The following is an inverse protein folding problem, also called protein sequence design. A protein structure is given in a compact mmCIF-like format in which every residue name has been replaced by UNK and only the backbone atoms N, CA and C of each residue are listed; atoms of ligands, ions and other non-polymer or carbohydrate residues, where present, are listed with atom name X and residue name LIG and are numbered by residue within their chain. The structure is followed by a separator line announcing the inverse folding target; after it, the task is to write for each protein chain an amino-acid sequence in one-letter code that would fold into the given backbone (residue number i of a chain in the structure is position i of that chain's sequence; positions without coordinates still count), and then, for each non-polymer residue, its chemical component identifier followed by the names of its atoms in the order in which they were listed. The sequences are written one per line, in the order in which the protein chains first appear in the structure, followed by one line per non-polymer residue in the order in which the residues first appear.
data_IF_039258036374
#
_entry.id   IF_039258036374
#
_cell.length_a   1.000
_cell.length_b   1.000
_cell.length_c   1.000
_cell.angle_alpha   90.00
_cell.angle_beta   90.00
_cell.angle_gamma   90.00
#
_symmetry.space_group_name_H-M   'P 1'
#
loop_
_entity.id
_entity.type
_entity.pdbx_description
1 polymer ?
#
# COMPACT_ATOMS: atom_id res chain seq x y z
N UNK A 1 25.76 3.44 -18.95
CA UNK A 1 24.88 2.60 -17.68
C UNK A 1 24.19 3.45 -17.11
N UNK A 2 23.04 4.56 -17.10
CA UNK A 2 22.64 5.57 -16.03
C UNK A 2 21.99 4.98 -14.93
N UNK A 3 22.81 5.25 -13.65
CA UNK A 3 22.27 5.23 -12.73
C UNK A 3 22.01 6.49 -12.36
N UNK A 4 20.22 6.68 -12.44
CA UNK A 4 19.36 7.35 -11.92
C UNK A 4 19.44 7.45 -10.45
N UNK A 5 20.34 8.54 -9.89
CA UNK A 5 20.00 8.59 -8.06
C UNK A 5 18.94 9.24 -8.43
N UNK A 6 18.16 8.46 -7.09
CA UNK A 6 17.23 9.24 -6.50
C UNK A 6 17.93 9.96 -5.36
N UNK A 7 18.03 11.28 -5.27
CA UNK A 7 18.42 11.98 -4.38
C UNK A 7 17.66 10.92 -2.73
N UNK A 8 18.04 10.94 -2.03
CA UNK A 8 17.83 10.44 -0.82
C UNK A 8 18.11 8.80 0.04
N UNK A 9 18.29 7.88 -1.06
CA UNK A 9 19.10 6.93 -0.27
C UNK A 9 18.52 5.97 0.27
N UNK A 10 17.78 4.81 0.12
CA UNK A 10 17.86 3.49 0.16
C UNK A 10 17.72 2.37 -0.97
N UNK A 11 18.67 1.88 -1.20
CA UNK A 11 19.38 1.30 -2.56
C UNK A 11 17.86 0.24 -2.91
N UNK A 12 17.75 0.75 -4.19
CA UNK A 12 16.57 -0.24 -5.34
C UNK A 12 17.66 -0.49 -6.23
N UNK A 13 17.70 -2.13 -6.30
CA UNK A 13 18.24 -2.71 -7.68
C UNK A 13 18.18 -2.20 -8.73
N UNK A 14 18.47 -1.75 -9.65
CA UNK A 14 17.73 -1.99 -11.69
C UNK A 14 17.95 -2.99 -11.61
N UNK A 15 16.73 -3.00 -12.70
CA UNK A 15 16.86 -4.41 -13.48
C UNK A 15 17.26 -3.92 -14.66
N UNK A 16 18.19 -4.06 -15.53
CA UNK A 16 18.44 -4.16 -17.01
C UNK A 16 17.68 -3.67 -18.11
N UNK A 17 18.33 -2.76 -18.70
CA UNK A 17 17.88 -1.87 -19.86
C UNK A 17 16.51 -1.18 -19.86
N UNK A 18 16.98 0.18 -20.25
CA UNK A 18 15.71 1.08 -20.50
C UNK A 18 15.76 1.32 -22.24
N UNK A 19 14.42 0.27 -22.67
CA UNK A 19 14.07 0.26 -23.66
C UNK A 19 12.84 0.78 -23.52
N UNK A 20 12.16 2.32 -24.02
CA UNK A 20 11.06 3.14 -23.71
C UNK A 20 11.21 3.42 -22.35
N UNK A 21 9.89 4.39 -22.55
CA UNK A 21 9.89 5.24 -21.24
C UNK A 21 9.67 4.42 -19.66
N UNK A 22 10.14 3.31 -20.05
CA UNK A 22 9.89 2.23 -18.73
C UNK A 22 10.76 2.58 -17.63
N UNK A 23 10.84 2.65 -16.85
CA UNK A 23 11.80 1.96 -15.88
C UNK A 23 11.58 0.89 -14.55
N UNK A 24 12.20 0.23 -14.28
CA UNK A 24 12.06 -0.88 -13.30
C UNK A 24 12.46 -0.81 -12.22
N UNK A 25 11.94 -1.43 -11.19
CA UNK A 25 12.65 -1.31 -9.92
C UNK A 25 12.08 -2.27 -9.18
N UNK A 26 13.21 -3.02 -8.34
CA UNK A 26 12.08 -3.42 -6.91
C UNK A 26 11.83 -3.35 -5.68
N UNK A 27 11.21 -3.65 -4.79
CA UNK A 27 11.07 -3.38 -2.96
C UNK A 27 11.46 -4.82 -2.58
N UNK A 28 12.03 -5.11 -1.88
CA UNK A 28 12.70 -6.17 -1.18
C UNK A 28 11.56 -6.17 0.31
N UNK A 29 10.86 -7.09 0.37
CA UNK A 29 10.06 -7.05 1.22
C UNK A 29 11.01 -8.11 2.37
N UNK A 30 11.76 -8.42 3.23
CA UNK A 30 11.75 -9.59 4.31
C UNK A 30 10.61 -10.29 5.31
N UNK A 31 10.55 -11.49 4.73
CA UNK A 31 9.00 -12.10 5.88
C UNK A 31 10.14 -13.32 6.40
N UNK A 32 9.86 -13.51 7.92
CA UNK A 32 10.73 -13.93 8.34
C UNK A 32 9.58 -15.50 9.16
N UNK A 33 9.52 -16.84 8.73
CA UNK A 33 8.85 -17.72 9.20
C UNK A 33 9.01 -18.42 9.74
N UNK A 34 9.24 -19.17 10.69
CA UNK A 34 9.93 -20.16 11.50
C UNK A 34 11.43 -20.22 11.53
N UNK A 35 11.93 -19.00 11.40
CA UNK A 35 12.92 -19.15 11.84
C UNK A 35 14.22 -18.80 9.87
N UNK A 36 13.40 -18.95 9.51
CA UNK A 36 13.78 -18.62 8.06
C UNK A 36 13.13 -17.43 7.44
N UNK A 37 14.23 -16.70 7.09
CA UNK A 37 13.78 -15.05 6.04
C UNK A 37 14.01 -15.47 4.51
N UNK A 38 12.49 -14.94 4.09
CA UNK A 38 12.67 -15.16 2.51
C UNK A 38 12.29 -13.57 2.26
N UNK A 39 12.68 -13.31 1.25
CA UNK A 39 12.68 -12.03 0.49
C UNK A 39 12.30 -12.43 -0.61
N UNK A 40 10.93 -11.32 -0.35
CA UNK A 40 9.86 -11.45 -1.47
C UNK A 40 9.85 -9.98 -2.06
N UNK A 41 10.48 -9.99 -3.50
CA UNK A 41 10.27 -9.01 -4.65
C UNK A 41 9.03 -8.61 -4.51
N UNK A 42 8.68 -7.05 -4.73
CA UNK A 42 7.50 -6.44 -5.06
C UNK A 42 8.35 -5.32 -6.08
N UNK A 43 7.72 -6.08 -7.36
CA UNK A 43 7.45 -5.28 -8.80
C UNK A 43 7.39 -3.68 -8.78
N UNK A 44 8.28 -2.55 -9.52
CA UNK A 44 7.41 -1.29 -9.39
C UNK A 44 7.77 -0.81 -10.36
N UNK A 45 7.18 -0.63 -11.55
CA UNK A 45 7.38 0.08 -13.45
C UNK A 45 6.97 1.12 -13.55
N UNK A 46 7.51 2.42 -13.70
CA UNK A 46 7.09 3.47 -14.31
C UNK A 46 6.92 3.37 -15.85
N UNK A 47 5.81 3.28 -16.23
CA UNK A 47 5.36 3.44 -17.44
C UNK A 47 4.09 5.06 -18.01
N UNK A 48 5.41 5.58 -18.33
CA UNK A 48 4.41 7.01 -19.03
C UNK A 48 4.54 7.90 -17.96
N UNK A 49 4.94 7.66 -16.67
CA UNK A 49 5.04 8.55 -15.82
C UNK A 49 4.06 7.83 -14.67
N UNK A 50 3.42 7.26 -14.66
CA UNK A 50 2.51 6.07 -13.85
C UNK A 50 3.60 4.82 -13.34
N UNK A 51 3.13 4.82 -12.12
CA UNK A 51 3.42 3.36 -11.17
C UNK A 51 2.83 2.50 -11.57
N UNK A 52 2.26 1.22 -12.05
CA UNK A 52 2.45 0.06 -11.83
C UNK A 52 2.93 -0.90 -11.14
N UNK A 53 1.82 -1.55 -9.99
CA UNK A 53 2.61 -2.10 -8.85
C UNK A 53 1.90 -3.90 -9.38
N UNK A 54 2.06 -4.08 -10.55
CA UNK A 54 1.34 -5.62 -10.80
C UNK A 54 0.02 -5.47 -11.26
N UNK A 55 -0.86 -6.91 -11.65
CA UNK A 55 -1.95 -6.98 -11.66
C UNK A 55 -2.84 -6.99 -10.85
N UNK A 56 -3.92 -6.66 -10.43
CA UNK A 56 -4.43 -7.30 -8.66
C UNK A 56 -4.55 -8.40 -8.23
N UNK A 57 -4.47 -9.52 -9.61
CA UNK A 57 -4.31 -10.72 -8.99
C UNK A 57 -2.81 -10.95 -8.16
N UNK A 58 -1.80 -10.71 -8.54
CA UNK A 58 -0.39 -10.86 -8.43
C UNK A 58 -0.55 -9.97 -6.72
N UNK A 59 -0.75 -8.41 -6.60
CA UNK A 59 -1.22 -7.85 -5.94
C UNK A 59 -1.65 -8.70 -4.28
N UNK A 60 -2.94 -9.15 -4.43
CA UNK A 60 -3.75 -10.21 -3.73
C UNK A 60 -2.65 -11.01 -2.80
N UNK A 61 -1.88 -12.17 -3.85
CA UNK A 61 -1.18 -12.93 -3.69
C UNK A 61 -0.10 -12.98 -2.93
N UNK A 62 0.54 -11.76 -3.22
CA UNK A 62 1.83 -11.34 -2.59
C UNK A 62 1.45 -10.66 -0.91
N UNK A 63 0.62 -9.85 -0.96
CA UNK A 63 0.08 -9.62 0.29
C UNK A 63 -0.05 -10.87 0.82
N UNK A 64 -0.82 -12.07 0.74
CA UNK A 64 -1.26 -13.00 1.47
C UNK A 64 0.04 -13.46 1.87
N UNK A 65 1.18 -13.61 0.95
CA UNK A 65 2.58 -14.22 1.08
C UNK A 65 3.45 -13.80 2.17
N UNK A 66 3.17 -11.94 2.67
CA UNK A 66 3.67 -11.13 3.16
C UNK A 66 3.57 -11.42 4.40
N UNK A 67 2.05 -11.46 4.49
CA UNK A 67 1.20 -11.51 6.03
C UNK A 67 1.85 -12.74 6.34
N UNK A 68 2.15 -13.87 5.97
CA UNK A 68 2.23 -15.71 5.76
C UNK A 68 0.74 -15.97 6.03
N UNK A 69 -0.42 -15.48 5.44
CA UNK A 69 -1.31 -16.33 5.80
C UNK A 69 -1.43 -17.39 4.89
N UNK A 70 -1.93 -18.65 5.84
CA UNK A 70 -2.05 -20.00 4.99
C UNK A 70 -3.57 -20.51 5.53
N UNK A 71 -4.28 -19.81 6.50
CA UNK A 71 -5.63 -20.32 6.71
C UNK A 71 -6.51 -19.38 5.55
N UNK A 72 -7.51 -20.41 5.10
CA UNK A 72 -8.38 -19.54 3.61
C UNK A 72 -9.23 -18.83 4.51
N UNK A 73 -10.17 -19.29 5.67
CA UNK A 73 -11.17 -18.29 6.70
C UNK A 73 -10.18 -16.56 6.84
N UNK A 74 -8.92 -16.49 6.60
CA UNK A 74 -8.43 -15.20 6.67
C UNK A 74 -8.23 -14.97 5.56
N UNK A 75 -8.13 -13.26 5.39
CA UNK A 75 -7.95 -12.37 4.51
C UNK A 75 -6.86 -11.39 4.20
N UNK A 76 -6.48 -11.36 3.55
CA UNK A 76 -4.91 -10.41 2.88
C UNK A 76 -6.00 -8.99 3.00
N UNK A 77 -5.92 -8.26 3.56
CA UNK A 77 -6.30 -6.75 3.92
C UNK A 77 -6.03 -5.92 3.61
N UNK A 78 -5.97 -4.62 2.29
CA UNK A 78 -5.22 -4.36 1.73
C UNK A 78 -5.63 -2.48 2.79
N UNK A 79 -5.03 -2.06 3.72
CA UNK A 79 -5.43 -1.20 4.76
C UNK A 79 -5.77 0.25 3.54
N UNK A 80 -4.87 0.35 2.96
CA UNK A 80 -5.31 0.85 1.46
C UNK A 80 -5.89 0.35 0.28
N UNK A 81 -7.13 0.42 -0.13
CA UNK A 81 -7.55 -0.47 -0.75
C UNK A 81 -6.85 -0.67 -2.35
N UNK A 82 -6.72 -1.71 -2.80
CA UNK A 82 -5.80 -1.66 -4.22
C UNK A 82 -6.51 -1.00 -5.32
N UNK A 83 -7.75 -0.74 -5.45
CA UNK A 83 -8.40 0.33 -6.41
C UNK A 83 -7.61 1.53 -6.32
N UNK A 84 -7.25 2.17 -5.69
CA UNK A 84 -6.39 3.31 -5.19
C UNK A 84 -5.02 3.42 -5.44
N UNK A 85 -4.88 2.33 -5.72
CA UNK A 85 -3.15 1.99 -6.56
C UNK A 85 -2.50 3.07 -7.41
N UNK A 86 -4.23 3.71 -8.01
CA UNK A 86 -3.54 4.67 -9.19
C UNK A 86 -4.07 6.24 -8.40
N UNK A 87 -4.46 6.22 -7.05
CA UNK A 87 -4.98 7.70 -6.36
C UNK A 87 -3.54 8.66 -6.38
N UNK A 88 -3.50 10.23 -7.12
CA UNK A 88 -2.76 10.91 -6.76
C UNK A 88 -1.62 10.61 -5.69
N UNK A 89 -2.08 10.37 -4.12
CA UNK A 89 -1.08 10.13 -3.38
C UNK A 89 -0.35 8.82 -3.55
N UNK A 90 -1.11 7.89 -3.38
CA UNK A 90 -0.10 6.75 -3.37
C UNK A 90 0.49 6.68 -4.49
N UNK A 91 0.30 7.02 -5.69
CA UNK A 91 1.50 7.40 -7.18
C UNK A 91 2.86 8.36 -6.71
N UNK A 92 2.56 9.14 -5.78
CA UNK A 92 3.59 10.03 -5.06
C UNK A 92 4.39 9.02 -4.02
N UNK A 93 3.58 8.77 -2.91
CA UNK A 93 4.17 8.39 -2.37
C UNK A 93 5.15 6.93 -3.10
N UNK A 94 4.84 5.98 -3.95
CA UNK A 94 5.44 5.33 -4.55
C UNK A 94 6.68 5.90 -5.62
N UNK A 95 7.07 7.31 -5.55
CA UNK A 95 7.59 7.65 -6.01
C UNK A 95 8.93 8.43 -5.00
N UNK A 96 8.42 8.42 -3.57
CA UNK A 96 9.54 8.99 -2.65
C UNK A 96 10.67 8.26 -2.53
N UNK A 97 11.84 8.74 -1.85
CA UNK A 97 12.66 8.05 -1.54
C UNK A 97 12.39 6.91 -0.55
N UNK A 98 11.60 6.76 0.28
CA UNK A 98 11.10 5.77 1.03
C UNK A 98 9.94 5.24 0.27
N UNK A 99 10.19 4.66 -1.22
CA UNK A 99 9.10 3.80 -1.92
C UNK A 99 8.18 3.14 -1.31
N UNK A 100 6.94 3.48 -1.15
CA UNK A 100 5.78 2.95 -0.67
C UNK A 100 5.49 1.96 -2.08
N UNK A 101 4.76 0.60 -1.63
CA UNK A 101 4.33 -0.24 -2.10
C UNK A 101 2.76 -0.97 -2.06
N UNK A 102 1.88 -0.79 -3.01
CA UNK A 102 0.36 -1.27 -2.13
C UNK A 102 0.40 -2.62 -1.05
N UNK A 103 1.22 -3.70 -1.89
CA UNK A 103 1.10 -4.79 -1.52
C UNK A 103 2.07 -5.02 -0.26
N UNK A 104 3.01 -3.44 0.47
CA UNK A 104 3.59 -3.70 1.11
C UNK A 104 3.16 -4.79 2.77
N UNK A 105 3.67 -4.66 3.31
CA UNK A 105 3.32 -5.46 4.78
C UNK A 105 2.81 -4.30 5.95
N UNK A 106 3.21 -2.79 5.69
CA UNK A 106 2.71 -1.90 6.23
C UNK A 106 1.58 -1.88 5.81
N UNK A 107 0.83 -1.79 4.89
CA UNK A 107 -0.29 -1.63 3.94
C UNK A 107 -1.11 -3.04 4.00
N UNK A 108 -0.91 -4.03 5.15
CA UNK A 108 -1.71 -5.26 4.66
C UNK A 108 -2.14 -5.57 6.49
N UNK A 109 -3.20 -5.91 6.37
CA UNK A 109 -3.73 -6.85 7.62
C UNK A 109 -4.50 -7.63 7.69
N UNK A 110 -4.21 -8.97 8.18
CA UNK A 110 -5.07 -10.51 8.34
C UNK A 110 -6.77 -9.73 8.92
N UNK A 111 -7.55 -10.37 8.22
CA UNK A 111 -9.02 -10.17 8.63
C UNK A 111 -9.65 -11.35 8.97
N UNK A 112 -10.50 -12.02 9.57
CA UNK A 112 -11.83 -13.05 8.97
C UNK A 112 -12.34 -12.25 7.96
N UNK A 113 -13.18 -13.57 7.18
CA UNK A 113 -13.29 -12.92 5.70
C UNK A 113 -14.57 -12.72 6.12
N UNK A 114 -15.62 -12.80 7.23
CA UNK A 114 -16.57 -11.76 7.83
C UNK A 114 -16.83 -10.78 7.95
N UNK A 115 -15.62 -10.27 8.23
CA UNK A 115 -15.18 -8.90 8.95
C UNK A 115 -14.25 -7.70 7.50
N UNK A 116 -14.09 -8.55 6.74
CA UNK A 116 -13.49 -8.21 5.40
C UNK A 116 -14.58 -7.83 4.31
N UNK A 117 -15.49 -8.50 4.33
CA UNK A 117 -16.29 -8.02 3.29
C UNK A 117 -17.83 -7.13 2.90
N UNK A 118 -17.81 -6.97 4.80
CA UNK A 118 -19.03 -6.45 4.90
C UNK A 118 -18.69 -5.05 4.93
N UNK A 119 -19.04 -3.85 4.23
CA UNK A 119 -19.07 -2.39 3.97
C UNK A 119 -18.06 -1.88 3.40
N UNK A 120 -16.91 -2.97 2.91
CA UNK A 120 -15.75 -2.54 1.80
C UNK A 120 -16.13 -1.42 1.04
N UNK A 121 -17.22 -2.38 -0.01
CA UNK A 121 -17.37 -1.46 -1.25
C UNK A 121 -19.11 -0.54 -1.46
N UNK A 122 -19.76 -0.26 -0.23
CA UNK A 122 -21.10 0.30 -0.67
C UNK A 122 -21.13 2.47 -0.51
N UNK A 123 -21.70 2.43 -0.35
CA UNK A 123 -21.92 4.00 -0.55
C UNK A 123 -21.60 4.18 0.87
N UNK A 124 -20.92 5.16 1.05
CA UNK A 124 -20.19 5.86 2.35
C UNK A 124 -19.27 4.67 3.20
N UNK A 125 -19.06 3.34 2.72
CA UNK A 125 -18.62 2.41 3.23
C UNK A 125 -16.83 2.84 3.64
N UNK A 126 -15.86 1.45 3.54
CA UNK A 126 -14.50 2.22 4.19
C UNK A 126 -14.13 2.37 2.82
N UNK A 127 -14.25 1.61 1.25
CA UNK A 127 -13.33 2.75 0.65
C UNK A 127 -13.56 4.03 0.07
N UNK A 128 -14.92 4.07 -0.15
CA UNK A 128 -15.21 5.64 0.27
C UNK A 128 -14.88 6.92 1.00
N UNK A 129 -14.78 6.27 2.43
CA UNK A 129 -13.75 7.14 3.24
C UNK A 129 -12.64 7.18 3.67
N UNK A 130 -11.87 6.15 2.68
CA UNK A 130 -10.34 6.01 2.75
C UNK A 130 -9.95 6.91 1.57
N UNK A 131 -10.69 6.61 0.52
CA UNK A 131 -10.63 7.89 -0.81
C UNK A 131 -10.93 9.25 -0.26
N UNK A 132 -11.87 9.57 0.26
CA UNK A 132 -11.96 11.30 0.97
C UNK A 132 -10.83 11.59 1.70
N UNK A 133 -10.05 10.92 2.67
CA UNK A 133 -9.04 10.96 3.58
C UNK A 133 -7.52 11.33 2.21
N UNK A 134 -7.69 9.62 1.45
CA UNK A 134 -6.34 10.17 0.43
C UNK A 134 -6.52 11.52 -0.43
N UNK A 135 -7.83 11.96 -0.66
CA UNK A 135 -7.93 13.49 -1.58
C UNK A 135 -7.49 14.31 -0.26
N UNK A 136 -7.83 14.48 0.91
CA UNK A 136 -7.61 15.45 1.68
C UNK A 136 -5.95 15.50 2.09
N UNK A 137 -4.99 14.58 2.25
CA UNK A 137 -3.83 14.56 2.58
C UNK A 137 -3.17 15.20 1.05
N UNK A 138 -3.58 14.38 -0.31
CA UNK A 138 -3.06 14.56 -1.68
C UNK A 138 -2.69 16.41 -2.04
N UNK A 139 -4.07 16.88 -1.35
CA UNK A 139 -4.54 18.36 -1.20
C UNK A 139 -3.44 18.79 -0.49
N UNK A 140 -3.23 18.41 0.93
CA UNK A 140 -2.17 19.35 1.93
C UNK A 140 -0.87 19.04 1.72
N UNK A 141 -0.16 17.83 0.96
CA UNK A 141 0.46 17.51 0.64
C UNK A 141 1.47 18.24 -0.55
N UNK A 142 0.32 18.35 -1.08
CA UNK A 142 1.20 19.55 -2.72
C UNK A 142 2.05 18.42 -3.30
N UNK A 143 2.79 18.52 -4.10
CA UNK A 143 3.71 18.29 -4.65
C UNK A 143 5.28 17.53 -4.23
N UNK A 144 5.00 17.90 -2.90
CA UNK A 144 6.17 16.79 -1.97
C UNK A 144 6.25 15.31 -1.65
N UNK A 145 7.25 14.45 -2.51
CA UNK A 145 6.80 13.17 -2.59
C UNK A 145 6.92 12.40 -1.20
N UNK A 146 8.19 12.91 -0.64
CA UNK A 146 8.38 12.32 1.00
C UNK A 146 7.10 12.60 1.45
N UNK A 147 6.92 13.51 1.56
CA UNK A 147 5.91 14.43 2.38
C UNK A 147 4.63 13.53 2.40
N UNK A 148 4.22 13.10 1.34
CA UNK A 148 3.38 12.29 0.50
C UNK A 148 3.09 10.68 0.61
N UNK A 149 4.49 9.95 1.27
CA UNK A 149 4.77 9.03 1.81
C UNK A 149 4.50 9.13 3.35
N UNK A 150 5.10 9.87 4.00
CA UNK A 150 5.28 10.13 5.40
C UNK A 150 3.76 10.45 5.61
N UNK A 151 2.78 10.82 5.34
CA UNK A 151 1.33 11.46 5.89
C UNK A 151 0.73 9.84 5.36
N UNK A 152 1.10 8.92 4.33
CA UNK A 152 0.24 7.91 3.86
C UNK A 152 0.86 7.22 4.34
N UNK A 153 2.06 6.73 5.07
CA UNK A 153 2.13 6.10 6.25
C UNK A 153 1.47 6.31 7.72
N UNK A 154 1.57 7.24 8.10
CA UNK A 154 0.93 7.91 9.24
C UNK A 154 -0.67 8.04 8.98
N UNK A 155 -1.39 7.68 7.73
CA UNK A 155 -2.97 7.47 7.94
C UNK A 155 -2.74 6.08 7.68
N UNK A 156 -1.78 4.92 6.99
CA UNK A 156 -1.82 3.63 7.18
C UNK A 156 -2.10 3.43 8.68
N UNK A 157 -0.99 3.63 9.49
CA UNK A 157 -1.23 3.76 10.90
C UNK A 157 -1.70 3.73 11.91
N UNK A 158 -2.40 4.60 11.85
CA UNK A 158 -3.68 5.23 12.30
C UNK A 158 -4.88 3.69 11.90
N UNK A 159 -5.18 3.89 10.51
CA UNK A 159 -6.12 2.58 10.30
C UNK A 159 -6.09 1.38 10.85
N UNK A 160 -4.28 1.08 10.75
CA UNK A 160 -4.26 0.04 10.88
C UNK A 160 -4.16 -0.40 13.01
N UNK A 161 -4.04 0.40 13.85
CA UNK A 161 -4.58 0.50 15.08
C UNK A 161 -6.28 0.81 15.19
N UNK A 162 -6.99 1.23 14.56
CA UNK A 162 -8.49 1.40 14.61
C UNK A 162 -9.25 -0.02 14.39
N UNK A 163 -8.56 -0.27 13.03
CA UNK A 163 -9.28 -2.34 12.72
C UNK A 163 -8.78 -2.97 14.16
N UNK A 164 -7.41 -2.77 14.38
CA UNK A 164 -6.71 -3.92 15.60
C UNK A 164 -7.64 -4.09 16.90
N UNK A 165 -7.64 -2.15 17.09
CA UNK A 165 -8.48 -2.00 18.30
C UNK A 165 -9.78 -2.40 18.32
N UNK A 166 -10.21 -2.72 17.48
CA UNK A 166 -11.69 -2.80 16.77
C UNK A 166 -12.12 -4.16 16.29
N UNK A 167 -11.25 -5.01 16.58
CA UNK A 167 -11.41 -6.48 15.44
C UNK A 167 -12.87 -7.85 15.71
N UNK A 168 -13.90 -6.84 16.41
CA UNK A 168 -15.00 -7.42 16.29
C UNK A 168 -15.44 -6.65 15.13
N UNK A 169 -15.28 -5.76 14.94
CA UNK A 169 -16.24 -4.63 13.53
C UNK A 169 -16.00 -5.45 12.49
N UNK A 170 -16.60 -5.66 11.28
CA UNK A 170 -16.64 -5.16 10.13
C UNK A 170 -16.16 -3.87 9.79
N UNK A 171 -15.42 -4.03 8.09
CA UNK A 171 -14.92 -2.41 7.20
C UNK A 171 -15.84 -1.44 7.46
N UNK A 172 -17.03 -1.81 7.30
CA UNK A 172 -18.30 -0.76 7.39
C UNK A 172 -18.45 -0.10 8.67
N UNK A 173 -18.43 -0.93 9.53
CA UNK A 173 -18.43 -0.52 10.88
C UNK A 173 -16.79 0.32 11.34
N UNK A 174 -16.07 0.07 11.12
CA UNK A 174 -14.76 0.58 10.88
C UNK A 174 -14.91 1.83 10.12
N UNK A 175 -15.39 2.07 9.39
CA UNK A 175 -15.35 3.39 8.28
C UNK A 175 -16.61 4.62 9.02
N UNK A 176 -17.49 4.00 9.92
CA UNK A 176 -17.83 4.83 10.67
C UNK A 176 -17.32 5.57 11.70
N UNK A 177 -15.83 4.83 11.97
CA UNK A 177 -14.95 5.28 13.18
C UNK A 177 -13.86 5.80 12.70
N UNK A 178 -13.88 6.28 11.05
CA UNK A 178 -12.54 7.19 10.75
C UNK A 178 -12.64 8.21 11.12
N UNK A 179 -11.48 9.29 11.71
CA UNK A 179 -12.01 10.55 12.03
C UNK A 179 -10.17 11.01 12.26
N UNK A 180 -9.72 10.76 10.60
CA UNK A 180 -8.10 11.36 10.47
C UNK A 180 -8.33 12.58 9.73
N UNK A 181 -7.79 13.40 10.88
CA UNK A 181 -7.40 15.24 10.28
C UNK A 181 -5.23 14.91 10.01
N UNK A 182 -5.63 15.80 8.80
CA UNK A 182 -4.09 16.12 8.36
C UNK A 182 -3.78 17.48 9.37
N UNK A 183 -2.59 17.26 10.13
CA UNK A 183 -2.03 18.12 10.69
C UNK A 183 -0.60 18.74 10.46
#
# INVERSE_FOLDING_TARGET
MIVGLIPGGKALKPVTKIVGNIVKYRKIVKVTVNGVTKNIPLPINIVNGIVEFGSDGYNRSQLRKILNITDSAIQAHHIIPLNFRNSPLVQKAAKSDNVFHISDKLNGIPLPSTNHLTGHNTIGGYSDTVSQVLTDINQFVGNDYNKANDELVNFISYLDNLIRNNSDKNLGQIADLINYTVN
#
